data_IF_214080884456
#
_entry.id   IF_214080884456
#
_cell.length_a   1.000
_cell.length_b   1.000
_cell.length_c   1.000
_cell.angle_alpha   90.00
_cell.angle_beta   90.00
_cell.angle_gamma   90.00
#
_symmetry.space_group_name_H-M   'P 1'
#
loop_
_entity.id
_entity.type
_entity.pdbx_description
1 polymer ?
#
# COMPACT_ATOMS: atom_id res chain seq x y z
N UNK A 1 -10.37 -56.29 27.96
CA UNK A 1 -10.50 -55.10 28.49
C UNK A 1 -9.70 -54.51 27.45
N UNK A 2 -9.44 -53.56 26.35
CA UNK A 2 -8.62 -53.11 25.88
C UNK A 2 -8.69 -51.71 26.42
N UNK A 3 -7.55 -51.00 26.70
CA UNK A 3 -7.06 -49.85 27.01
C UNK A 3 -6.80 -49.13 25.81
N UNK A 4 -7.78 -47.94 25.63
CA UNK A 4 -8.06 -46.85 24.48
C UNK A 4 -7.02 -45.78 24.55
N UNK A 5 -6.09 -46.12 24.10
CA UNK A 5 -4.69 -44.73 24.33
C UNK A 5 -5.21 -43.88 23.67
N UNK A 6 -5.83 -42.77 24.23
CA UNK A 6 -5.72 -41.56 23.59
C UNK A 6 -4.74 -40.91 23.70
N UNK A 7 -4.56 -40.74 22.06
CA UNK A 7 -3.47 -39.96 21.47
C UNK A 7 -3.83 -38.17 21.99
N UNK A 8 -2.97 -37.96 22.52
CA UNK A 8 -3.06 -36.30 22.99
C UNK A 8 -2.49 -35.69 22.12
N UNK A 9 -3.27 -34.66 20.46
CA UNK A 9 -3.08 -34.06 19.71
C UNK A 9 -2.14 -33.25 20.37
N UNK A 10 -0.58 -33.23 20.01
CA UNK A 10 -0.29 -31.72 20.52
C UNK A 10 -0.22 -30.97 19.57
N UNK A 11 -0.49 -29.68 20.93
CA UNK A 11 -0.84 -28.07 19.95
C UNK A 11 -0.06 -27.54 19.08
N UNK A 12 -0.83 -27.39 17.85
CA UNK A 12 0.24 -27.57 16.88
C UNK A 12 1.16 -25.94 17.04
N UNK A 13 2.21 -25.59 17.43
CA UNK A 13 2.79 -24.65 17.48
C UNK A 13 2.46 -23.46 16.61
N UNK A 14 1.88 -22.47 17.68
CA UNK A 14 1.40 -21.49 16.74
C UNK A 14 2.77 -20.70 16.10
N UNK A 15 2.55 -20.57 15.37
CA UNK A 15 3.72 -20.32 14.24
C UNK A 15 3.94 -18.43 14.71
N UNK A 16 5.26 -17.93 15.20
CA UNK A 16 5.52 -16.91 15.98
C UNK A 16 5.66 -16.09 15.13
N UNK A 17 4.75 -15.01 14.78
CA UNK A 17 5.21 -14.10 14.38
C UNK A 17 6.82 -13.19 14.52
N UNK A 18 7.15 -13.16 13.24
CA UNK A 18 8.65 -12.70 13.08
C UNK A 18 8.59 -11.07 12.37
N UNK A 19 7.71 -10.78 11.27
CA UNK A 19 7.58 -9.69 10.39
C UNK A 19 6.22 -9.37 9.69
N UNK A 20 6.39 -7.54 10.05
CA UNK A 20 5.21 -6.93 9.64
C UNK A 20 5.55 -6.57 7.62
N UNK A 21 4.78 -6.87 6.86
CA UNK A 21 4.98 -6.24 5.80
C UNK A 21 3.86 -5.50 5.55
N UNK A 22 4.07 -3.83 5.10
CA UNK A 22 3.20 -2.65 4.76
C UNK A 22 2.88 -2.63 3.31
N UNK A 23 2.05 -1.86 2.94
CA UNK A 23 1.69 -1.47 1.71
C UNK A 23 2.12 0.22 1.87
N UNK A 24 2.24 1.18 1.06
CA UNK A 24 2.83 2.77 1.51
C UNK A 24 1.70 3.73 1.41
N UNK A 25 1.22 4.03 0.47
CA UNK A 25 0.04 4.48 -0.30
C UNK A 25 -1.12 4.52 0.70
N UNK A 26 -1.96 5.17 1.44
CA UNK A 26 -2.90 4.99 1.99
C UNK A 26 -2.94 4.22 2.88
N UNK A 27 -2.17 3.63 3.24
CA UNK A 27 -1.28 2.77 4.55
C UNK A 27 -0.78 3.30 5.66
N UNK A 28 0.71 3.93 5.32
CA UNK A 28 1.25 4.24 5.90
C UNK A 28 1.50 5.85 5.65
N UNK A 29 0.91 6.63 4.55
CA UNK A 29 0.61 7.60 4.00
C UNK A 29 -0.03 7.71 2.98
N UNK A 30 -0.04 9.19 2.70
CA UNK A 30 -1.08 9.71 1.91
C UNK A 30 -0.53 10.88 0.99
N UNK A 31 -1.40 10.92 -0.03
CA UNK A 31 -0.94 12.62 -1.07
C UNK A 31 -0.44 13.81 0.17
N UNK A 32 0.30 14.55 -0.04
CA UNK A 32 -0.12 15.79 0.57
C UNK A 32 -0.58 17.01 -0.46
N UNK A 33 -0.63 18.29 0.02
CA UNK A 33 -0.82 19.45 -0.68
C UNK A 33 -0.57 19.57 -2.17
N UNK A 34 0.82 19.34 -2.44
CA UNK A 34 1.14 18.98 -3.93
C UNK A 34 0.72 18.09 -4.65
N UNK A 35 0.43 17.20 -4.42
CA UNK A 35 -0.95 16.62 -5.14
C UNK A 35 -2.18 16.32 -5.13
N UNK A 36 -2.82 17.00 -4.72
CA UNK A 36 -4.39 17.53 -4.37
C UNK A 36 -5.07 18.10 -6.14
N UNK A 37 -6.25 17.76 -6.28
CA UNK A 37 -6.86 18.96 -7.04
C UNK A 37 -6.81 19.85 -7.25
N UNK A 38 -5.99 20.83 -6.58
CA UNK A 38 -5.69 21.70 -6.98
C UNK A 38 -4.36 21.74 -7.90
N UNK A 39 -3.06 20.95 -7.83
CA UNK A 39 -2.27 20.66 -8.67
C UNK A 39 -2.84 20.69 -10.53
N UNK A 40 -4.21 19.75 -10.37
CA UNK A 40 -4.28 19.40 -11.86
C UNK A 40 -4.95 20.83 -12.24
N UNK A 41 -5.80 22.00 -11.28
CA UNK A 41 -5.88 22.51 -11.69
C UNK A 41 -4.87 24.31 -11.84
N UNK A 42 -4.10 23.75 -11.24
CA UNK A 42 -2.75 24.88 -11.48
C UNK A 42 -1.83 24.64 -13.25
N UNK A 43 -1.41 23.42 -13.08
CA UNK A 43 -0.95 22.30 -14.04
C UNK A 43 -2.16 22.92 -15.35
N UNK A 44 -3.16 22.64 -15.45
CA UNK A 44 -4.12 23.10 -16.15
C UNK A 44 -3.91 24.63 -16.65
N UNK A 45 -4.18 25.05 -15.55
CA UNK A 45 -4.41 26.97 -15.59
C UNK A 45 -2.39 27.36 -16.57
N UNK A 46 -1.54 26.70 -16.39
CA UNK A 46 -0.47 26.22 -16.93
C UNK A 46 -0.75 26.41 -18.76
N UNK A 47 -1.32 25.30 -19.27
CA UNK A 47 -1.93 24.94 -20.54
C UNK A 47 -2.90 25.96 -21.15
N UNK A 48 -3.53 26.89 -19.94
CA UNK A 48 -4.94 28.18 -20.98
C UNK A 48 -6.01 27.58 -20.61
N UNK A 49 -6.09 26.60 -19.65
CA UNK A 49 -7.30 25.40 -19.77
C UNK A 49 -8.09 25.68 -18.03
N UNK A 50 -9.18 25.36 -17.67
CA UNK A 50 -9.31 25.62 -16.59
C UNK A 50 -9.71 24.15 -16.37
N UNK A 51 -10.01 23.79 -15.10
CA UNK A 51 -10.35 22.09 -14.83
C UNK A 51 -11.86 22.06 -13.61
N UNK A 52 -12.75 21.62 -13.22
CA UNK A 52 -13.35 21.88 -11.76
C UNK A 52 -12.95 20.72 -10.85
N UNK A 53 -12.27 21.31 -9.89
CA UNK A 53 -11.54 20.64 -8.83
C UNK A 53 -12.34 19.88 -8.00
N UNK A 54 -14.03 20.43 -7.69
CA UNK A 54 -15.03 19.53 -7.63
C UNK A 54 -15.17 18.12 -7.70
N UNK A 55 -14.62 18.08 -8.96
CA UNK A 55 -15.17 16.68 -9.43
C UNK A 55 -14.15 15.98 -9.34
N UNK A 56 -13.10 16.14 -8.90
CA UNK A 56 -11.49 15.31 -8.43
C UNK A 56 -11.49 14.15 -7.65
N UNK A 57 -12.73 14.43 -6.91
CA UNK A 57 -12.96 12.97 -6.43
C UNK A 57 -13.73 11.33 -6.84
N UNK A 58 -14.44 12.31 -7.88
CA UNK A 58 -15.55 11.44 -8.68
C UNK A 58 -15.12 11.21 -9.69
N UNK A 59 -13.95 11.83 -10.83
CA UNK A 59 -13.05 11.01 -11.36
C UNK A 59 -12.18 10.36 -10.81
N UNK A 60 -11.06 10.72 -9.78
CA UNK A 60 -10.57 9.89 -9.37
C UNK A 60 -10.88 7.92 -9.22
N UNK A 61 -12.07 8.64 -9.08
CA UNK A 61 -12.81 6.94 -8.30
C UNK A 61 -13.57 6.38 -10.15
N UNK A 62 -13.74 7.24 -10.86
CA UNK A 62 -14.27 6.60 -11.77
C UNK A 62 -12.90 6.05 -13.01
N UNK A 63 -11.70 6.60 -12.68
CA UNK A 63 -10.50 6.04 -13.07
C UNK A 63 -9.89 5.20 -12.66
N UNK A 64 -10.22 4.90 -11.58
CA UNK A 64 -9.26 3.64 -10.55
C UNK A 64 -10.71 2.44 -10.75
N UNK A 65 -11.72 2.94 -11.11
CA UNK A 65 -12.78 1.41 -12.04
C UNK A 65 -12.14 1.08 -12.95
N UNK A 66 -11.71 2.15 -13.73
CA UNK A 66 -11.44 2.04 -15.41
C UNK A 66 -9.60 1.51 -15.55
N UNK A 67 -9.01 1.24 -14.33
CA UNK A 67 -7.63 0.83 -14.35
C UNK A 67 -7.65 -0.18 -14.83
N UNK A 68 -6.80 -0.35 -16.29
CA UNK A 68 -6.93 -1.72 -16.53
C UNK A 68 -4.85 -2.13 -16.18
N UNK A 69 -4.90 -2.83 -15.39
CA UNK A 69 -3.90 -3.32 -15.38
C UNK A 69 -3.00 -4.72 -16.19
N UNK A 70 -1.86 -4.65 -16.50
CA UNK A 70 -0.90 -5.83 -17.58
C UNK A 70 -1.99 -7.11 -17.20
N UNK A 71 -2.05 -8.03 -18.07
CA UNK A 71 -2.86 -9.39 -17.70
C UNK A 71 -1.76 -10.88 -17.04
N UNK A 72 -0.33 -10.03 -17.23
CA UNK A 72 0.51 -11.20 -16.31
C UNK A 72 0.83 -10.00 -14.93
N UNK A 73 0.15 -8.74 -14.74
CA UNK A 73 0.96 -8.01 -13.21
C UNK A 73 2.18 -7.74 -13.57
N UNK A 74 3.07 -7.51 -14.74
CA UNK A 74 4.32 -6.64 -15.07
C UNK A 74 3.34 -5.37 -14.63
N UNK A 75 4.92 -4.58 -14.15
CA UNK A 75 4.70 -3.08 -14.00
C UNK A 75 4.80 -2.62 -15.31
N UNK A 76 4.01 -1.54 -14.90
CA UNK A 76 3.85 -0.42 -16.66
C UNK A 76 3.46 1.07 -15.90
N UNK A 77 4.16 1.32 -16.19
CA UNK A 77 4.42 3.24 -15.76
C UNK A 77 2.71 3.35 -16.38
N UNK A 78 2.86 3.16 -17.88
CA UNK A 78 1.59 3.92 -18.67
C UNK A 78 0.20 3.38 -18.12
N UNK A 79 0.21 2.61 -17.09
CA UNK A 79 -1.10 2.47 -16.03
C UNK A 79 -1.19 3.50 -15.74
N UNK A 80 -0.40 4.16 -14.82
CA UNK A 80 -0.59 5.60 -14.00
C UNK A 80 -0.43 6.52 -15.12
N UNK A 81 0.35 6.97 -16.22
CA UNK A 81 -0.11 7.85 -16.96
C UNK A 81 -1.56 7.72 -17.22
N UNK A 82 -2.32 6.70 -17.87
CA UNK A 82 -3.84 6.71 -17.97
C UNK A 82 -4.43 6.88 -17.28
N UNK A 83 -4.32 6.72 -16.05
CA UNK A 83 -4.81 6.90 -14.68
C UNK A 83 -5.40 8.41 -14.31
N UNK A 84 -3.94 9.27 -14.47
CA UNK A 84 -3.74 10.90 -14.14
C UNK A 84 -4.33 11.46 -15.20
N UNK A 85 -4.48 11.12 -16.47
CA UNK A 85 -5.07 11.27 -17.80
C UNK A 85 -6.50 11.11 -17.40
N UNK A 86 -7.06 9.94 -17.02
CA UNK A 86 -8.90 9.84 -17.22
C UNK A 86 -9.30 10.85 -15.57
N UNK A 87 -8.53 11.15 -14.65
CA UNK A 87 -8.71 11.84 -13.72
C UNK A 87 -8.80 13.74 -14.32
N UNK A 88 -7.63 13.86 -15.22
CA UNK A 88 -7.77 15.35 -15.86
C UNK A 88 -8.71 15.65 -17.01
N UNK A 89 -9.48 14.56 -17.92
CA UNK A 89 -10.11 14.39 -18.56
C UNK A 89 -11.60 14.77 -17.08
N UNK A 90 -11.73 13.68 -16.33
CA UNK A 90 -12.96 13.66 -15.54
C UNK A 90 -13.19 15.18 -14.85
N UNK A 91 -12.17 15.80 -14.62
CA UNK A 91 -12.33 16.91 -14.30
C UNK A 91 -12.79 18.37 -15.15
N UNK A 92 -12.72 17.62 -16.28
CA UNK A 92 -13.30 18.51 -17.41
C UNK A 92 -12.21 19.15 -18.27
N UNK A 93 -10.89 18.58 -18.66
CA UNK A 93 -9.77 19.15 -18.86
C UNK A 93 -9.89 18.54 -20.16
N UNK A 94 -9.47 19.08 -21.61
CA UNK A 94 -9.34 18.66 -23.03
C UNK A 94 -8.48 17.61 -23.26
N UNK A 95 -9.22 16.53 -24.15
CA UNK A 95 -8.42 15.44 -24.22
C UNK A 95 -7.11 15.70 -25.02
N UNK A 96 -6.71 16.26 -25.81
CA UNK A 96 -5.88 16.83 -26.56
C UNK A 96 -4.50 17.44 -25.40
N UNK A 97 -5.38 17.77 -24.69
CA UNK A 97 -4.04 18.37 -23.70
C UNK A 97 -3.93 17.41 -22.39
N UNK A 98 -4.59 15.81 -22.23
CA UNK A 98 -4.40 15.02 -21.38
C UNK A 98 -3.13 14.72 -20.79
N UNK A 99 -2.34 14.29 -21.98
CA UNK A 99 -1.39 13.52 -22.22
C UNK A 99 0.02 14.35 -21.56
N UNK A 100 -0.28 15.74 -22.05
CA UNK A 100 0.99 16.88 -21.50
C UNK A 100 0.81 16.97 -20.14
N UNK A 101 -0.53 17.14 -19.66
CA UNK A 101 -0.65 17.66 -18.26
C UNK A 101 -0.45 16.29 -17.56
N UNK A 102 -1.11 14.94 -17.88
CA UNK A 102 -0.68 13.99 -16.99
C UNK A 102 0.79 13.97 -16.81
N UNK A 103 1.51 14.03 -17.79
CA UNK A 103 3.34 14.47 -17.35
C UNK A 103 3.64 15.07 -16.69
N UNK A 104 3.39 16.25 -16.61
CA UNK A 104 3.49 17.30 -15.29
C UNK A 104 3.32 16.96 -14.29
N UNK A 105 2.02 16.39 -13.90
CA UNK A 105 1.02 15.40 -12.92
C UNK A 105 2.03 14.56 -12.36
N UNK A 106 2.39 13.82 -12.77
CA UNK A 106 3.18 12.62 -12.21
C UNK A 106 4.79 12.85 -11.82
N UNK A 107 4.90 14.12 -12.35
CA UNK A 107 6.28 14.40 -11.77
C UNK A 107 6.23 14.62 -10.30
N UNK A 108 4.68 15.01 -9.72
CA UNK A 108 4.72 15.27 -8.36
C UNK A 108 4.96 14.08 -7.22
N UNK A 109 4.06 12.84 -8.33
CA UNK A 109 3.83 11.85 -7.70
C UNK A 109 5.25 11.14 -7.49
N UNK A 110 6.52 11.18 -8.27
CA UNK A 110 7.47 10.93 -7.93
C UNK A 110 8.51 11.27 -6.50
N UNK A 111 8.26 12.33 -6.01
CA UNK A 111 8.81 13.33 -5.10
C UNK A 111 8.44 12.87 -4.00
N UNK A 112 9.39 12.12 -3.64
CA UNK A 112 9.03 11.59 -1.99
C UNK A 112 8.45 12.97 -0.83
N UNK A 113 8.37 14.57 -0.81
CA UNK A 113 8.53 15.28 0.08
C UNK A 113 6.88 15.61 -0.44
N UNK A 114 5.86 15.40 -1.11
CA UNK A 114 5.10 15.66 -1.50
C UNK A 114 3.87 14.47 -0.92
N UNK A 115 4.58 13.60 -0.34
CA UNK A 115 3.58 12.50 0.45
C UNK A 115 3.68 12.91 1.92
N UNK A 116 2.15 12.88 2.97
CA UNK A 116 2.31 12.95 4.30
C UNK A 116 2.63 11.53 5.01
N UNK A 117 3.13 10.83 5.92
CA UNK A 117 2.99 10.32 7.06
C UNK A 117 1.65 10.26 7.51
N UNK A 118 0.89 9.47 7.82
CA UNK A 118 -0.47 9.00 8.66
C UNK A 118 0.35 9.33 10.10
N UNK A 119 -0.13 10.20 10.77
CA UNK A 119 0.41 10.42 12.64
C UNK A 119 0.57 9.27 13.38
N UNK A 120 0.12 7.98 12.70
CA UNK A 120 0.09 6.90 14.02
C UNK A 120 1.40 5.79 12.75
N UNK A 121 2.07 6.25 11.66
CA UNK A 121 3.14 5.81 11.25
C UNK A 121 3.74 5.34 11.96
N UNK A 122 4.63 6.05 12.07
CA UNK A 122 5.93 6.62 13.00
C UNK A 122 5.68 5.45 14.35
N UNK A 123 5.37 6.43 15.25
CA UNK A 123 4.87 5.44 16.67
C UNK A 123 4.51 3.97 16.40
N UNK A 124 4.11 3.01 15.26
CA UNK A 124 3.77 2.04 15.33
C UNK A 124 4.49 1.34 14.87
N UNK A 125 5.75 1.90 13.75
CA UNK A 125 6.50 1.33 13.25
C UNK A 125 7.71 0.78 14.72
N UNK A 126 7.73 1.89 15.53
CA UNK A 126 8.80 2.14 16.33
C UNK A 126 8.53 0.92 17.57
N UNK A 127 7.02 1.15 17.86
CA UNK A 127 6.58 0.00 18.48
C UNK A 127 7.07 -1.56 18.49
N UNK A 128 6.66 -1.68 16.97
CA UNK A 128 7.10 -3.14 16.52
C UNK A 128 8.40 -3.26 16.52
N UNK A 129 9.10 -1.84 15.93
CA UNK A 129 10.60 -2.91 15.95
C UNK A 129 11.23 -2.82 17.55
N UNK A 130 10.27 -2.14 18.58
CA UNK A 130 10.81 -2.05 20.01
C UNK A 130 10.34 -3.82 20.49
N UNK A 131 9.30 -4.63 19.54
CA UNK A 131 9.01 -6.06 20.03
C UNK A 131 9.73 -6.79 19.17
N UNK A 132 10.90 -6.76 18.38
CA UNK A 132 12.11 -7.08 17.15
C UNK A 132 10.77 -7.71 16.62
N UNK A 133 10.62 -7.26 15.93
CA UNK A 133 9.88 -7.82 14.35
C UNK A 133 10.35 -7.13 13.37
N UNK A 134 10.87 -7.48 11.98
CA UNK A 134 11.24 -7.04 11.00
C UNK A 134 9.81 -6.22 10.33
N UNK A 135 10.29 -5.28 9.57
CA UNK A 135 9.40 -4.44 8.93
C UNK A 135 10.09 -4.36 7.23
N UNK A 136 9.02 -4.41 6.13
CA UNK A 136 9.18 -4.49 5.37
C UNK A 136 8.20 -3.47 4.67
N UNK A 137 8.47 -3.19 3.20
CA UNK A 137 7.82 -2.37 2.27
C UNK A 137 7.45 -2.97 1.44
N UNK A 138 6.32 -2.89 1.10
CA UNK A 138 5.84 -3.71 -0.73
C UNK A 138 4.78 -2.69 -1.18
N UNK A 139 5.10 -1.87 -2.22
CA UNK A 139 4.58 -0.91 -2.90
C UNK A 139 4.07 -0.84 -3.94
N UNK A 140 2.89 -0.63 -4.73
CA UNK A 140 2.81 -0.60 -5.96
C UNK A 140 2.85 0.88 -6.89
N UNK A 141 3.68 1.35 -7.23
CA UNK A 141 3.35 3.01 -8.00
C UNK A 141 4.70 3.06 -8.85
N UNK A 142 5.04 4.12 -8.76
CA UNK A 142 6.40 4.63 -10.11
C UNK A 142 7.55 5.67 -8.68
N UNK A 143 6.96 5.86 -7.88
CA UNK A 143 8.34 6.18 -6.79
C UNK A 143 9.40 5.11 -6.56
N UNK A 144 10.17 6.24 -6.04
CA UNK A 144 11.80 5.26 -5.89
C UNK A 144 11.51 5.57 -4.64
N UNK A 145 10.66 4.29 -4.10
CA UNK A 145 10.51 3.81 -2.50
C UNK A 145 11.72 3.77 -1.85
N UNK A 146 13.30 3.66 -2.13
CA UNK A 146 14.11 3.76 -1.28
C UNK A 146 14.05 5.40 -1.08
N UNK A 147 14.27 6.35 -2.02
CA UNK A 147 13.93 7.46 -1.74
C UNK A 147 12.81 8.34 -0.46
N UNK A 148 11.99 7.66 -0.72
CA UNK A 148 10.93 7.50 0.33
C UNK A 148 11.31 7.18 1.76
N UNK A 149 11.46 6.01 1.77
CA UNK A 149 12.33 5.47 2.85
C UNK A 149 13.76 6.65 3.71
N UNK A 150 14.05 7.11 2.87
CA UNK A 150 15.01 7.58 3.64
C UNK A 150 14.80 8.99 3.75
N UNK A 151 13.40 10.18 3.10
CA UNK A 151 13.06 11.07 3.11
C UNK A 151 12.46 10.81 4.41
N UNK A 152 11.60 10.30 4.84
CA UNK A 152 10.61 9.95 6.08
C UNK A 152 11.05 9.15 7.08
N UNK A 153 13.01 9.11 6.81
CA UNK A 153 14.26 8.35 7.96
C UNK A 153 13.04 7.10 8.09
N UNK A 154 12.41 6.33 7.90
CA UNK A 154 11.26 4.92 8.27
C UNK A 154 12.81 3.98 8.24
N UNK A 155 12.71 2.89 9.88
CA UNK A 155 13.57 1.83 9.97
C UNK A 155 13.08 0.94 9.63
N UNK A 156 13.37 0.21 8.40
CA UNK A 156 12.91 -0.80 7.62
C UNK A 156 14.10 -1.89 7.36
N UNK A 157 13.81 -2.93 7.11
CA UNK A 157 14.39 -4.27 6.80
C UNK A 157 14.53 -4.90 5.75
N UNK A 158 13.48 -4.26 5.08
CA UNK A 158 13.03 -4.75 3.42
C UNK A 158 12.52 -3.83 3.04
N UNK A 159 12.60 -3.82 1.39
CA UNK A 159 11.90 -2.49 0.40
C UNK A 159 12.06 -2.93 -0.70
N UNK A 160 10.47 -3.15 -1.32
CA UNK A 160 10.21 -4.07 -2.58
C UNK A 160 9.07 -2.93 -3.45
N UNK A 161 9.44 -2.04 -4.53
CA UNK A 161 8.74 -1.17 -5.40
C UNK A 161 8.66 -2.07 -6.46
N UNK A 162 6.81 -1.70 -7.07
CA UNK A 162 6.83 -2.75 -8.44
C UNK A 162 7.59 -2.30 -9.40
N UNK A 163 8.07 -0.67 -9.20
CA UNK A 163 8.70 -0.32 -10.79
C UNK A 163 10.64 -1.10 -10.93
N UNK A 164 10.67 -1.29 -9.52
CA UNK A 164 12.42 -2.01 -9.20
C UNK A 164 11.90 -3.20 -9.63
N UNK A 165 10.78 -3.51 -9.25
CA UNK A 165 10.87 -5.34 -9.07
C UNK A 165 10.70 -6.38 -10.49
N UNK A 166 9.42 -4.86 -11.17
CA UNK A 166 8.67 -5.72 -12.35
C UNK A 166 7.65 -5.90 -12.74
N UNK A 167 6.88 -6.60 -11.42
CA UNK A 167 5.44 -6.79 -11.01
C UNK A 167 4.80 -6.06 -10.17
N UNK A 168 3.53 -5.87 -10.37
CA UNK A 168 2.63 -5.23 -9.52
C UNK A 168 1.91 -6.09 -8.17
N UNK A 169 1.79 -5.64 -7.04
CA UNK A 169 0.44 -6.78 -6.41
C UNK A 169 -0.44 -6.85 -6.81
N UNK A 170 -1.34 -8.29 -7.20
CA UNK A 170 -1.36 -9.13 -6.53
C UNK A 170 -0.32 -10.38 -6.60
N UNK A 171 0.93 -9.90 -7.52
CA UNK A 171 2.04 -10.84 -8.15
C UNK A 171 3.01 -11.22 -7.03
N UNK A 172 2.81 -12.87 -7.09
CA UNK A 172 3.27 -13.79 -5.16
C UNK A 172 4.88 -13.48 -5.06
N UNK A 173 5.50 -13.08 -6.64
CA UNK A 173 7.02 -12.38 -6.42
C UNK A 173 7.50 -11.32 -5.95
N UNK A 174 6.61 -10.44 -6.06
CA UNK A 174 6.67 -8.89 -5.16
C UNK A 174 6.60 -9.53 -3.42
N UNK A 175 5.43 -10.21 -2.93
CA UNK A 175 6.03 -10.55 -1.80
C UNK A 175 6.75 -11.67 -1.70
N UNK A 176 7.30 -12.17 -2.28
CA UNK A 176 8.69 -13.45 -2.16
C UNK A 176 9.86 -12.49 -2.07
N UNK A 177 10.31 -11.64 -2.65
CA UNK A 177 11.37 -11.05 -2.84
C UNK A 177 11.22 -9.63 -1.49
N UNK A 178 10.34 -9.43 -0.78
CA UNK A 178 9.88 -8.85 0.20
C UNK A 178 10.77 -9.84 1.44
N UNK A 179 9.90 -11.15 1.66
CA UNK A 179 10.08 -12.19 2.54
C UNK A 179 11.39 -12.47 2.50
N UNK A 180 11.96 -12.78 1.31
CA UNK A 180 13.33 -13.34 0.82
C UNK A 180 14.30 -12.25 1.62
N UNK A 181 14.21 -10.76 1.55
CA UNK A 181 14.99 -9.78 2.17
C UNK A 181 14.97 -9.44 3.94
N UNK A 182 13.91 -10.05 4.30
CA UNK A 182 13.31 -10.37 5.70
C UNK A 182 14.10 -11.36 6.47
N UNK A 183 14.58 -12.94 5.36
CA UNK A 183 14.83 -13.84 5.85
C UNK A 183 13.55 -14.37 6.33
N UNK A 184 11.76 -14.51 6.23
CA UNK A 184 11.00 -14.80 7.24
C UNK A 184 10.33 -16.01 6.31
N UNK A 185 9.70 -16.52 6.51
CA UNK A 185 8.53 -17.37 5.93
C UNK A 185 6.72 -16.69 5.74
N UNK A 186 6.25 -16.85 4.62
CA UNK A 186 5.15 -16.11 4.92
C UNK A 186 4.38 -16.38 6.07
N UNK A 187 3.80 -17.67 6.69
CA UNK A 187 3.32 -17.89 7.44
C UNK A 187 3.74 -17.21 8.87
N UNK A 188 5.05 -16.61 8.99
CA UNK A 188 5.38 -15.89 10.11
C UNK A 188 5.26 -14.41 10.02
N UNK A 189 4.60 -13.97 8.77
CA UNK A 189 4.34 -12.37 8.29
C UNK A 189 2.64 -12.20 8.32
N UNK A 190 2.80 -11.26 8.84
CA UNK A 190 1.58 -10.57 8.27
C UNK A 190 1.54 -9.30 7.27
N UNK A 191 0.61 -8.90 6.61
CA UNK A 191 0.53 -7.73 5.42
C UNK A 191 -0.57 -7.09 6.10
N UNK A 192 -0.55 -5.87 5.94
CA UNK A 192 -0.97 -4.80 6.24
C UNK A 192 -1.36 -3.67 5.47
N UNK A 193 -2.05 -3.73 4.71
CA UNK A 193 -2.28 -2.93 3.21
C UNK A 193 -4.08 -2.28 2.75
N UNK A 194 -4.03 -1.52 2.18
CA UNK A 194 -5.95 -0.68 2.08
C UNK A 194 -6.64 -1.65 1.02
N UNK A 195 -5.68 -2.56 0.51
CA UNK A 195 -6.30 -3.20 -1.13
C UNK A 195 -6.76 -4.14 -0.95
N UNK A 196 -8.01 -4.98 -1.02
CA UNK A 196 -8.39 -6.37 -0.73
C UNK A 196 -7.61 -6.81 -1.56
N UNK A 197 -7.82 -6.60 -3.03
CA UNK A 197 -7.43 -7.49 -3.74
C UNK A 197 -6.13 -7.47 -4.02
N UNK A 198 -5.47 -6.51 -3.90
CA UNK A 198 -3.27 -6.63 -4.04
C UNK A 198 -3.11 -6.71 -2.76
N UNK A 199 -3.09 -6.06 -1.75
CA UNK A 199 -2.56 -7.10 -0.75
C UNK A 199 -3.58 -8.05 0.38
N UNK A 200 -4.72 -7.84 0.55
CA UNK A 200 -5.10 -8.93 1.42
C UNK A 200 -5.24 -10.08 0.77
N UNK A 201 -5.91 -9.74 -0.16
CA UNK A 201 -6.04 -11.04 -0.70
C UNK A 201 -4.34 -11.98 -1.56
N UNK A 202 -3.99 -10.90 -1.94
CA UNK A 202 -2.53 -11.12 -2.56
C UNK A 202 -1.58 -12.25 -1.51
N UNK A 203 -1.30 -11.41 -0.08
CA UNK A 203 -0.90 -12.48 0.94
C UNK A 203 -1.24 -13.41 1.20
N UNK A 204 -2.91 -13.54 1.74
CA UNK A 204 -3.39 -14.78 1.78
C UNK A 204 -2.83 -16.01 0.75
N UNK A 205 -3.34 -15.56 -0.82
CA UNK A 205 -2.84 -16.82 -1.38
C UNK A 205 -1.65 -17.20 -0.96
N UNK A 206 -0.50 -16.52 -0.31
CA UNK A 206 1.05 -17.39 -0.01
C UNK A 206 1.20 -17.85 1.48
N UNK A 207 -0.06 -17.82 2.22
CA UNK A 207 -0.17 -18.31 3.20
C UNK A 207 0.45 -17.02 4.59
N UNK A 208 0.19 -16.11 4.03
CA UNK A 208 0.72 -14.91 5.15
C UNK A 208 -0.85 -14.37 5.60
N UNK A 209 -0.80 -14.13 6.99
CA UNK A 209 -1.98 -13.54 7.34
C UNK A 209 -2.25 -11.97 6.93
N UNK A 210 -3.23 -11.13 6.74
CA UNK A 210 -3.33 -9.84 6.30
C UNK A 210 -4.26 -9.32 7.25
N UNK A 211 -4.43 -8.29 7.33
CA UNK A 211 -4.92 -6.71 7.61
C UNK A 211 -5.51 -6.32 6.91
N UNK A 212 -6.44 -5.77 6.89
CA UNK A 212 -6.99 -4.77 6.06
C UNK A 212 -6.97 -3.26 6.38
N UNK A 213 -5.98 -2.47 6.20
CA UNK A 213 -5.68 -0.70 6.49
C UNK A 213 -7.34 -0.33 5.70
N UNK A 214 -8.34 0.30 6.62
CA UNK A 214 -9.71 0.90 6.01
C UNK A 214 -9.82 2.20 6.69
N UNK A 215 -9.12 2.80 6.60
CA UNK A 215 -8.89 4.58 6.80
C UNK A 215 -10.51 5.23 7.28
N UNK A 216 -11.06 5.22 5.80
CA UNK A 216 -12.29 5.60 5.74
C UNK A 216 -13.32 4.90 6.21
N UNK A 217 -13.30 3.26 6.93
CA UNK A 217 -14.24 2.78 7.18
C UNK A 217 -15.59 2.12 6.27
N UNK A 218 -14.73 2.06 5.15
CA UNK A 218 -15.36 1.44 3.85
C UNK A 218 -16.06 0.23 3.52
N UNK A 219 -15.09 -0.96 4.23
CA UNK A 219 -15.29 -2.06 4.69
C UNK A 219 -15.55 -2.70 5.79
N UNK A 220 -17.20 -2.37 6.70
CA UNK A 220 -16.79 -2.47 7.73
C UNK A 220 -17.27 -4.50 8.07
N UNK A 221 -17.50 -5.03 6.82
CA UNK A 221 -17.84 -6.08 6.74
C UNK A 221 -16.34 -7.20 6.99
N UNK A 222 -15.52 -6.22 6.80
CA UNK A 222 -14.09 -7.33 6.47
C UNK A 222 -13.67 -7.20 8.15
N UNK A 223 -13.43 -8.92 8.74
CA UNK A 223 -13.17 -9.05 10.50
C UNK A 223 -11.99 -8.61 10.49
N UNK A 224 -10.89 -8.66 9.82
CA UNK A 224 -9.31 -8.54 10.44
C UNK A 224 -9.17 -7.26 9.75
N UNK A 225 -9.38 -5.69 9.70
CA UNK A 225 -9.25 -4.73 9.66
C UNK A 225 -8.93 -3.99 10.68
N UNK A 226 -8.69 -2.57 10.25
CA UNK A 226 -8.23 -1.32 11.49
C UNK A 226 -8.72 -0.30 10.85
N UNK A 227 -9.10 0.76 11.41
CA UNK A 227 -9.18 2.14 11.01
C UNK A 227 -8.35 3.27 11.06
N UNK A 228 -6.81 2.70 12.03
CA UNK A 228 -5.71 3.36 12.13
C UNK A 228 -4.93 2.36 12.89
N UNK A 229 -3.57 2.59 12.65
CA UNK A 229 -2.43 1.36 12.70
C UNK A 229 -2.37 1.57 14.29
N UNK A 230 -2.86 2.01 14.97
CA UNK A 230 -2.66 2.05 16.33
C UNK A 230 -2.86 1.10 17.75
N UNK A 231 -4.15 0.44 16.46
CA UNK A 231 -4.84 -0.53 16.93
C UNK A 231 -3.74 -2.14 16.42
N UNK A 232 -2.71 -1.57 15.50
CA UNK A 232 -2.03 -3.66 15.02
C UNK A 232 -1.44 -3.73 16.23
N UNK A 233 -0.47 -3.40 17.27
CA UNK A 233 0.23 -3.89 18.14
C UNK A 233 -0.94 -4.94 18.62
N UNK A 234 -2.24 -4.33 19.40
CA UNK A 234 -2.93 -5.45 19.96
C UNK A 234 -3.53 -6.20 18.91
N UNK A 235 -3.63 -6.16 17.37
CA UNK A 235 -4.25 -7.50 16.62
C UNK A 235 -3.31 -8.06 16.40
N UNK A 236 -2.00 -7.76 16.75
CA UNK A 236 -1.22 -9.02 16.50
C UNK A 236 -0.59 -9.85 18.00
N UNK A 237 -1.37 -9.47 18.90
CA UNK A 237 -0.96 -10.15 20.22
C UNK A 237 -0.01 -9.80 20.96
N UNK A 238 0.52 -8.44 20.80
CA UNK A 238 1.40 -7.57 20.78
C UNK A 238 1.27 -6.85 22.23
N UNK A 239 1.95 -7.11 23.72
CA UNK A 239 1.30 -6.42 25.29
C UNK A 239 2.19 -5.31 25.04
N UNK A 240 1.66 -4.11 25.46
CA UNK A 240 1.89 -2.83 25.71
C UNK A 240 2.99 -2.80 26.85
N UNK A 241 4.24 -2.21 26.47
CA UNK A 241 4.95 -2.48 27.76
C UNK A 241 4.30 -1.46 28.63
N UNK A 242 4.50 -2.00 29.78
CA UNK A 242 4.01 -0.90 31.12
C UNK A 242 4.53 0.08 31.30
#
# INVERSE_FOLDING_TARGET
MADAGLTHARPQNAVKLRAVLFDVDFTLCRPGPELSAERYARIAGRHGVTVDVSRYDDAREAAALNLKRHPELLHDDTVWHRFTMDIFIGMGGPQELASECATEIEQGWEVSENFELFEDALPVLEELRAARLRLGLVSNGIRDLREFVAHHRLDVDAIVGSRAHGYVKPHPTIFQAALGQLGVDAGETVMVGDSLEEDVAGARALGMRAILMDRDDRHPEVEERLTDLYGLPAALGLQRPG
#
